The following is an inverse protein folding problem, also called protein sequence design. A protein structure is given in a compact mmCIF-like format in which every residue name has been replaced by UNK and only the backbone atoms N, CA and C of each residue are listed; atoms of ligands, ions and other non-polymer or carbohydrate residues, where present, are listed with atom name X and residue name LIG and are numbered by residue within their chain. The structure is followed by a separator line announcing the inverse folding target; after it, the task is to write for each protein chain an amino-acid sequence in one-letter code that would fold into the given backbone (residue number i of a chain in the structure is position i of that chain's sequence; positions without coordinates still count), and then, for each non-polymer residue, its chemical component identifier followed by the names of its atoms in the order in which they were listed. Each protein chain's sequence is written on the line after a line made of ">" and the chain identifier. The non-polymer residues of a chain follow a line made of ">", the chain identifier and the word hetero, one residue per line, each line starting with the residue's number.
data_IF_928835393594
#
_entry.id   IF_928835393594
#
_cell.length_a   1.000
_cell.length_b   1.000
_cell.length_c   1.000
_cell.angle_alpha   90.00
_cell.angle_beta   90.00
_cell.angle_gamma   90.00
#
_symmetry.space_group_name_H-M   'P 1'
#
loop_
_entity.id
_entity.type
_entity.pdbx_description
1 polymer ?
#
# COMPACT_ATOMS: atom_id res chain seq x y z
N UNK A 1 -23.01 4.98 -3.62
CA UNK A 1 -21.66 5.45 -3.87
C UNK A 1 -21.09 6.53 -3.35
N UNK A 2 -19.71 6.37 -2.88
CA UNK A 2 -18.17 7.19 -2.28
C UNK A 2 -18.19 7.80 -2.95
N UNK A 3 -18.72 9.44 -3.12
CA UNK A 3 -18.44 10.52 -3.86
C UNK A 3 -16.70 10.85 -4.29
N UNK A 4 -15.66 10.05 -3.51
CA UNK A 4 -13.98 10.43 -3.23
C UNK A 4 -13.87 9.88 -4.56
N UNK A 5 -14.77 8.36 -5.50
CA UNK A 5 -14.21 7.87 -6.26
C UNK A 5 -14.36 8.03 -7.85
N UNK A 6 -15.16 9.64 -7.53
CA UNK A 6 -15.61 10.42 -9.01
C UNK A 6 -14.70 11.17 -9.47
N UNK A 7 -13.49 11.38 -8.45
CA UNK A 7 -12.36 12.36 -8.91
C UNK A 7 -11.13 11.36 -8.87
N UNK A 8 -11.28 10.30 -8.91
CA UNK A 8 -10.35 9.28 -9.23
C UNK A 8 -10.02 8.54 -10.56
N UNK A 9 -8.62 8.94 -11.04
CA UNK A 9 -8.60 8.57 -12.49
C UNK A 9 -7.49 8.08 -12.61
N UNK A 10 -7.52 6.78 -13.37
CA UNK A 10 -6.05 6.28 -13.24
C UNK A 10 -4.84 6.88 -14.50
N UNK A 11 -3.76 7.53 -13.44
CA UNK A 11 -3.02 7.97 -14.16
C UNK A 11 -1.58 7.16 -14.09
N UNK A 12 -1.60 6.53 -14.05
CA UNK A 12 -0.60 5.21 -13.89
C UNK A 12 -0.10 4.34 -15.78
N UNK A 13 -0.55 5.10 -16.60
CA UNK A 13 0.02 4.71 -17.73
C UNK A 13 1.75 4.77 -17.88
N UNK A 14 2.06 6.16 -17.74
CA UNK A 14 3.51 6.64 -18.28
C UNK A 14 4.30 6.28 -16.33
N UNK A 15 3.65 5.80 -15.78
CA UNK A 15 4.12 6.54 -14.55
C UNK A 15 5.19 4.77 -13.86
N UNK A 16 6.20 4.97 -13.29
CA UNK A 16 7.26 3.90 -12.54
C UNK A 16 6.84 4.14 -11.12
N UNK A 17 5.84 4.34 -10.69
CA UNK A 17 5.99 4.49 -9.44
C UNK A 17 5.14 2.85 -8.68
N UNK A 18 5.44 2.63 -7.68
CA UNK A 18 4.55 1.92 -6.83
C UNK A 18 4.36 2.49 -5.69
N UNK A 19 2.94 2.50 -4.85
CA UNK A 19 2.72 3.06 -3.38
C UNK A 19 3.30 2.16 -2.16
N UNK A 20 3.52 2.17 -1.31
CA UNK A 20 4.12 1.86 0.19
C UNK A 20 3.33 2.84 0.96
N UNK A 21 1.94 2.02 1.28
CA UNK A 21 1.15 3.19 2.44
C UNK A 21 0.70 2.49 3.77
N UNK A 22 1.52 2.17 4.61
CA UNK A 22 0.94 1.12 5.84
C UNK A 22 -0.18 2.15 6.43
N UNK A 23 -0.90 0.95 6.89
CA UNK A 23 -1.95 2.10 8.85
C UNK A 23 -1.38 1.92 9.79
N UNK A 24 -1.65 2.84 10.15
CA UNK A 24 -0.48 2.87 11.80
C UNK A 24 -1.66 2.27 12.88
N UNK A 25 -0.41 2.01 14.00
CA UNK A 25 -0.91 1.24 14.89
C UNK A 25 -1.21 1.69 16.25
N UNK A 26 -2.40 1.82 16.62
CA UNK A 26 -2.79 2.38 17.35
C UNK A 26 -2.03 2.17 19.03
N UNK A 27 -1.72 1.18 19.45
CA UNK A 27 -0.37 0.80 20.46
C UNK A 27 0.70 1.53 20.32
N UNK A 28 1.12 2.15 19.00
CA UNK A 28 2.26 3.23 18.93
C UNK A 28 1.68 4.33 18.82
N UNK A 29 0.48 4.67 19.09
CA UNK A 29 0.32 6.50 19.29
C UNK A 29 0.57 7.09 20.27
N UNK A 30 1.21 8.38 19.92
CA UNK A 30 2.28 8.88 20.99
C UNK A 30 3.79 8.43 21.57
N UNK A 31 3.88 6.95 20.61
CA UNK A 31 5.68 6.84 21.23
C UNK A 31 6.42 7.93 20.84
N UNK A 32 7.14 7.65 21.69
CA UNK A 32 8.43 8.30 21.39
C UNK A 32 9.51 7.61 20.28
N UNK A 33 10.29 8.75 19.40
CA UNK A 33 11.28 7.94 18.61
C UNK A 33 12.09 6.35 19.17
N UNK A 34 12.30 5.93 19.72
CA UNK A 34 13.25 4.95 20.32
C UNK A 34 11.78 3.71 20.22
N UNK A 35 10.77 4.54 21.08
CA UNK A 35 10.00 3.17 21.02
C UNK A 35 9.16 2.98 19.85
N UNK A 36 8.88 3.91 18.76
CA UNK A 36 8.79 3.50 17.48
C UNK A 36 9.53 2.90 16.98
N UNK A 37 11.14 2.81 16.87
CA UNK A 37 11.97 2.18 15.95
C UNK A 37 12.33 0.77 16.49
N UNK A 38 11.95 0.42 18.14
CA UNK A 38 11.92 -0.57 18.17
C UNK A 38 10.72 -1.39 18.35
N UNK A 39 9.57 -1.22 17.60
CA UNK A 39 8.64 -1.97 17.15
C UNK A 39 9.05 -2.46 16.16
N UNK A 40 7.83 -4.33 16.33
CA UNK A 40 7.83 -4.41 15.30
C UNK A 40 7.52 -3.98 13.62
N UNK A 41 6.66 -3.12 13.61
CA UNK A 41 6.05 -1.81 12.94
C UNK A 41 7.42 -1.31 12.08
N UNK A 42 7.72 -0.68 12.58
CA UNK A 42 9.22 0.06 11.96
C UNK A 42 10.02 -0.87 11.38
N UNK A 43 10.19 -2.28 12.12
CA UNK A 43 11.28 -3.17 11.81
C UNK A 43 11.12 -3.77 10.56
N UNK A 44 9.86 -4.37 10.65
CA UNK A 44 9.44 -4.79 9.32
C UNK A 44 9.65 -3.66 7.63
N UNK A 45 8.92 -2.34 7.80
CA UNK A 45 9.23 -1.55 7.25
C UNK A 45 10.38 -1.09 6.57
N UNK A 46 11.05 -0.79 8.09
CA UNK A 46 12.54 -0.45 7.80
C UNK A 46 13.22 -1.78 7.01
N UNK A 47 13.42 -3.06 7.15
CA UNK A 47 13.52 -3.91 6.56
C UNK A 47 13.12 -3.80 4.90
N UNK A 48 11.82 -4.02 4.42
CA UNK A 48 11.78 -3.51 3.49
C UNK A 48 12.28 -2.95 2.60
N UNK A 49 12.51 -1.43 2.86
CA UNK A 49 13.15 -0.38 2.42
C UNK A 49 14.79 -0.25 2.20
N UNK A 50 15.17 -1.02 3.19
CA UNK A 50 16.68 -0.81 3.01
C UNK A 50 16.88 -2.39 2.49
N UNK A 51 15.95 -3.64 1.86
CA UNK A 51 16.47 -4.85 1.57
C UNK A 51 16.90 -4.47 0.44
N UNK A 52 18.28 -5.11 -0.33
CA UNK A 52 19.28 -5.01 -1.56
C UNK A 52 17.98 -5.74 -2.65
N UNK A 53 17.13 -6.90 -2.22
CA UNK A 53 16.22 -7.46 -3.36
C UNK A 53 15.30 -6.62 -3.72
N UNK A 54 15.07 -5.48 -2.93
CA UNK A 54 13.90 -4.90 -2.68
C UNK A 54 14.44 -3.75 -3.97
N UNK A 55 15.33 -2.81 -3.65
CA UNK A 55 16.72 -2.06 -4.59
C UNK A 55 16.64 -2.68 -5.79
N UNK A 56 17.43 -3.69 -6.30
CA UNK A 56 17.31 -4.79 -7.24
C UNK A 56 16.11 -4.72 -7.98
N UNK A 57 15.17 -5.14 -7.60
CA UNK A 57 13.83 -5.05 -7.97
C UNK A 57 13.59 -3.91 -8.95
N UNK A 58 13.22 -2.53 -7.89
CA UNK A 58 13.08 -1.43 -8.47
C UNK A 58 14.36 -1.21 -9.54
N UNK A 59 15.49 -0.90 -9.22
CA UNK A 59 16.07 -0.89 -10.53
C UNK A 59 16.39 -1.66 -11.83
N UNK A 60 15.96 -3.06 -11.81
CA UNK A 60 15.99 -3.82 -12.84
C UNK A 60 14.49 -3.87 -13.86
N UNK A 61 13.24 -3.50 -13.17
CA UNK A 61 12.19 -2.83 -13.45
C UNK A 61 11.91 -1.39 -14.03
N UNK A 62 12.69 -0.49 -13.84
CA UNK A 62 13.48 0.68 -13.90
C UNK A 62 11.54 1.58 -12.96
N UNK A 63 11.32 1.00 -11.77
CA UNK A 63 10.34 1.46 -11.02
C UNK A 63 11.31 2.44 -9.44
N UNK A 64 10.15 3.64 -8.98
CA UNK A 64 10.40 4.15 -8.14
C UNK A 64 8.91 3.71 -6.84
N UNK A 65 9.96 3.75 -5.54
CA UNK A 65 8.96 3.67 -4.38
C UNK A 65 8.47 4.56 -3.75
N UNK A 66 7.15 5.02 -3.48
CA UNK A 66 6.86 6.13 -2.95
C UNK A 66 5.95 5.40 -1.65
N UNK A 67 6.73 5.74 -0.53
CA UNK A 67 6.41 5.54 1.01
C UNK A 67 6.07 6.93 1.71
N UNK A 68 4.54 6.21 2.22
CA UNK A 68 3.96 7.02 3.07
C UNK A 68 3.19 6.91 4.04
N UNK A 69 3.84 7.20 4.63
CA UNK A 69 3.27 7.26 6.36
C UNK A 69 2.27 7.51 6.60
N UNK A 70 1.10 7.11 7.68
CA UNK A 70 0.10 7.77 8.20
C UNK A 70 0.18 9.05 8.79
N UNK A 71 -0.76 10.05 8.80
CA UNK A 71 -0.45 11.13 9.23
C UNK A 71 -0.37 10.94 10.70
N UNK A 72 -0.65 10.27 11.99
CA UNK A 72 -0.25 10.02 13.00
C UNK A 72 1.22 9.76 13.16
N UNK A 73 1.89 9.30 12.15
CA UNK A 73 3.45 8.31 12.33
C UNK A 73 4.34 9.85 11.02
N UNK A 74 3.70 10.59 10.85
CA UNK A 74 4.68 11.65 10.06
C UNK A 74 6.15 12.19 10.76
N UNK A 75 5.38 12.54 11.94
CA UNK A 75 6.80 13.26 13.07
C UNK A 75 8.11 12.20 13.24
N UNK A 76 7.88 10.48 12.57
CA UNK A 76 8.82 9.34 13.00
C UNK A 76 9.47 9.30 10.88
N UNK A 77 8.96 10.03 10.59
CA UNK A 77 9.35 9.70 8.97
C UNK A 77 10.85 9.88 8.93
N UNK A 78 11.63 10.86 9.71
CA UNK A 78 12.95 11.06 9.49
C UNK A 78 13.75 9.54 10.04
N UNK A 79 13.30 8.88 11.07
CA UNK A 79 13.10 7.60 11.72
C UNK A 79 13.91 6.01 10.40
N UNK A 80 13.34 6.66 9.45
CA UNK A 80 13.41 6.04 8.11
C UNK A 80 14.65 6.36 7.38
N UNK A 81 15.90 5.66 7.59
CA UNK A 81 16.64 6.23 6.93
C UNK A 81 17.31 5.24 5.48
N UNK A 82 17.06 5.76 4.27
CA UNK A 82 17.19 5.13 2.69
C UNK A 82 18.31 5.65 2.01
N UNK A 83 18.97 4.68 1.95
CA UNK A 83 20.42 5.02 0.72
C UNK A 83 19.66 4.24 -0.47
N UNK A 84 18.79 4.63 -1.28
CA UNK A 84 18.28 4.53 -2.18
C UNK A 84 17.81 6.01 -3.31
N UNK A 85 18.15 5.97 -4.34
CA UNK A 85 17.23 7.31 -5.10
C UNK A 85 15.98 7.39 -5.31
N UNK A 86 15.91 5.60 -5.66
CA UNK A 86 14.48 5.06 -6.13
C UNK A 86 13.44 4.72 -5.00
N UNK A 87 13.58 5.23 -4.03
CA UNK A 87 12.68 5.16 -2.87
C UNK A 87 12.75 6.41 -2.30
N UNK A 88 11.34 6.48 -2.11
CA UNK A 88 11.04 8.56 -2.05
C UNK A 88 9.98 8.35 -1.02
N UNK A 89 10.45 8.78 0.07
CA UNK A 89 9.70 9.08 1.59
C UNK A 89 8.73 10.55 1.27
N UNK A 90 7.64 10.19 1.10
CA UNK A 90 6.59 11.47 0.99
C UNK A 90 5.69 11.23 2.60
N UNK A 91 6.26 13.03 2.67
CA UNK A 91 5.02 13.62 4.00
C UNK A 91 3.86 14.19 3.44
N UNK A 92 3.11 14.30 4.92
CA UNK A 92 2.05 15.27 4.31
C UNK A 92 2.07 16.64 4.35
N UNK A 93 1.15 17.13 2.81
CA UNK A 93 1.77 18.10 2.30
C UNK A 93 2.79 18.17 1.13
N UNK A 94 3.35 17.11 0.77
CA UNK A 94 4.35 17.36 -0.25
C UNK A 94 3.30 16.77 -1.83
N UNK A 95 2.46 15.85 -1.47
CA UNK A 95 1.78 15.19 -2.99
C UNK A 95 0.26 15.14 -2.08
N UNK A 96 -0.54 14.68 -2.41
CA UNK A 96 -1.74 14.65 -2.32
C UNK A 96 -2.00 13.22 -2.47
N UNK A 97 -2.67 12.84 -1.23
CA UNK A 97 -2.85 10.99 -1.42
C UNK A 97 -3.72 10.78 -2.42
N UNK A 98 -4.56 11.52 -2.96
CA UNK A 98 -5.48 11.17 -3.95
C UNK A 98 -4.48 11.10 -5.46
N UNK A 99 -3.46 12.08 -5.66
CA UNK A 99 -2.62 12.23 -6.46
C UNK A 99 -1.84 10.68 -6.40
N UNK A 100 -1.15 10.32 -5.48
CA UNK A 100 -0.16 9.46 -5.33
C UNK A 100 -0.73 7.83 -5.64
N UNK A 101 -2.22 7.69 -5.09
CA UNK A 101 -3.74 5.96 -5.64
C UNK A 101 -3.16 6.75 -7.24
N UNK A 102 -3.75 8.12 -7.39
CA UNK A 102 -3.77 8.08 -9.14
C UNK A 102 -2.94 7.36 -10.08
N UNK A 103 -1.51 7.67 -9.41
CA UNK A 103 -0.08 8.33 -10.41
C UNK A 103 0.14 6.56 -10.04
N UNK A 104 0.52 5.71 -9.29
CA UNK A 104 0.65 4.67 -9.04
C UNK A 104 0.44 3.39 -9.77
N UNK A 105 1.09 2.29 -10.03
CA UNK A 105 0.92 1.52 -11.03
C UNK A 105 -0.03 0.22 -9.90
N UNK A 106 0.54 -0.17 -8.77
CA UNK A 106 0.16 -1.08 -7.56
C UNK A 106 0.07 -0.06 -5.97
N UNK A 107 -0.42 -0.89 -5.46
CA UNK A 107 -0.33 -0.30 -3.79
C UNK A 107 0.19 -1.43 -2.67
N UNK A 108 1.35 -0.91 -1.96
CA UNK A 108 1.88 -2.30 -0.47
C UNK A 108 1.13 -1.65 0.54
N UNK A 109 0.23 -2.22 0.66
CA UNK A 109 0.02 -2.05 2.28
C UNK A 109 -0.15 -3.07 3.14
N UNK A 110 -1.10 -3.04 4.44
CA UNK A 110 -1.56 -3.86 5.49
C UNK A 110 -2.87 -4.02 5.46
N UNK A 111 -3.69 -2.94 6.70
CA UNK A 111 -4.69 -2.65 6.74
C UNK A 111 -5.92 -1.60 6.85
N UNK A 112 -4.80 -0.78 5.36
CA UNK A 112 -5.40 0.31 4.82
C UNK A 112 -6.64 0.89 3.98
N UNK A 113 -8.40 1.43 4.32
CA UNK A 113 -8.97 1.62 3.49
C UNK A 113 -8.58 2.25 2.22
N UNK A 114 -7.53 2.88 2.10
CA UNK A 114 -7.12 3.50 0.64
C UNK A 114 -7.00 2.20 -0.44
N UNK A 115 -6.70 0.93 -0.05
CA UNK A 115 -7.11 -0.27 -0.79
C UNK A 115 -8.30 -0.75 -2.02
N UNK A 116 -9.17 0.18 -1.50
CA UNK A 116 -10.54 0.22 -2.26
C UNK A 116 -10.54 1.38 -3.16
N UNK A 117 -9.73 2.58 -3.09
CA UNK A 117 -9.65 3.54 -3.79
C UNK A 117 -8.62 2.54 -4.95
N UNK A 118 -7.79 1.92 -4.71
CA UNK A 118 -6.86 1.43 -5.98
C UNK A 118 -7.40 0.47 -6.68
N UNK A 119 -8.10 -0.50 -5.73
CA UNK A 119 -9.33 -1.34 -6.85
C UNK A 119 -10.01 -1.32 -7.49
N UNK A 120 -10.34 0.10 -7.20
CA UNK A 120 -11.61 0.70 -7.96
C UNK A 120 -11.03 1.24 -9.13
N UNK A 121 -9.60 1.27 -9.35
CA UNK A 121 -8.90 1.70 -10.24
C UNK A 121 -8.24 0.74 -11.37
N UNK A 122 -8.69 -0.48 -11.05
CA UNK A 122 -8.36 -1.91 -11.61
C UNK A 122 -6.68 -2.01 -11.25
N UNK A 123 -5.94 -1.36 -10.21
CA UNK A 123 -4.57 -1.54 -9.82
C UNK A 123 -4.62 -2.94 -9.01
N UNK A 124 -4.02 -3.46 -8.88
CA UNK A 124 -3.53 -4.06 -7.93
C UNK A 124 -2.78 -3.78 -6.48
N UNK A 125 -3.23 -4.58 -5.57
CA UNK A 125 -2.89 -4.39 -4.27
C UNK A 125 -1.69 -5.77 -3.96
N UNK A 126 -0.62 -5.30 -3.04
CA UNK A 126 -0.21 -6.27 -1.86
C UNK A 126 -0.53 -6.17 -0.96
N UNK A 127 -0.66 -7.36 0.10
CA UNK A 127 -1.00 -6.70 1.85
C UNK A 127 0.16 -7.67 2.05
N UNK A 128 0.84 -6.71 3.13
CA UNK A 128 1.75 -7.07 3.84
C UNK A 128 1.41 -7.03 5.79
N UNK A 129 0.79 -8.01 6.32
CA UNK A 129 0.42 -8.16 7.02
C UNK A 129 1.62 -9.43 8.20
N UNK A 130 1.94 -8.68 8.65
CA UNK A 130 3.22 -9.68 9.58
C UNK A 130 2.38 -9.54 10.92
N UNK A 131 1.50 -8.61 11.44
CA UNK A 131 0.90 -8.48 12.57
C UNK A 131 -0.28 -8.35 12.79
N UNK A 132 -0.84 -9.15 12.17
CA UNK A 132 -2.42 -9.36 11.65
C UNK A 132 -2.91 -9.73 12.91
N UNK A 133 -2.68 -10.43 13.48
CA UNK A 133 -3.08 -11.23 15.04
C UNK A 133 -3.50 -10.02 16.21
N UNK A 134 -2.27 -9.70 16.10
CA UNK A 134 -2.58 -8.32 17.17
C UNK A 134 -3.03 -6.85 16.83
N UNK A 135 -3.41 -6.46 15.38
CA UNK A 135 -4.28 -5.78 14.71
C UNK A 135 -5.84 -6.58 15.04
N UNK A 136 -5.84 -7.33 14.80
CA UNK A 136 -7.28 -7.67 15.02
C UNK A 136 -7.80 -7.45 16.66
N UNK A 137 -6.79 -7.87 17.30
CA UNK A 137 -7.24 -7.52 18.47
C UNK A 137 -7.39 -6.31 19.42
N UNK A 138 -7.11 -5.28 18.62
CA UNK A 138 -7.14 -4.07 18.80
C UNK A 138 -8.11 -3.26 17.75
N UNK A 139 -8.35 -3.41 16.97
CA UNK A 139 -9.44 -2.54 15.90
C UNK A 139 -10.27 -3.65 15.49
N UNK A 140 -10.39 -4.93 15.50
CA UNK A 140 -11.31 -5.88 14.22
C UNK A 140 -11.13 -5.49 13.29
N UNK A 141 -12.05 -5.91 12.57
CA UNK A 141 -12.16 -6.57 10.86
C UNK A 141 -13.47 -6.36 10.47
N UNK A 142 -14.28 -5.25 9.30
CA UNK A 142 -15.17 -5.63 8.48
C UNK A 142 -15.39 -6.93 7.76
N UNK A 143 -14.05 -7.25 6.86
CA UNK A 143 -13.84 -8.39 6.21
C UNK A 143 -12.77 -9.67 6.75
N UNK A 144 -13.17 -10.49 6.25
CA UNK A 144 -11.83 -11.75 6.75
C UNK A 144 -10.60 -11.11 6.14
N UNK A 145 -9.30 -10.62 6.70
CA UNK A 145 -8.32 -10.24 6.18
C UNK A 145 -7.33 -11.89 5.96
N UNK A 146 -7.74 -12.49 6.11
CA UNK A 146 -7.60 -13.94 6.18
C UNK A 146 -7.52 -14.37 4.15
N UNK A 147 -9.33 -14.48 3.57
CA UNK A 147 -9.82 -15.01 3.30
C UNK A 147 -10.31 -14.07 2.07
N UNK A 148 -10.92 -13.01 2.44
CA UNK A 148 -11.60 -11.59 1.70
C UNK A 148 -10.66 -10.54 0.95
N UNK A 149 -9.61 -10.89 1.09
CA UNK A 149 -8.74 -9.71 0.24
C UNK A 149 -8.40 -9.61 -1.16
N UNK A 150 -8.43 -9.55 -2.10
CA UNK A 150 -8.38 -8.82 -3.39
C UNK A 150 -7.54 -8.57 -3.96
N UNK A 151 -6.10 -9.17 -3.22
CA UNK A 151 -4.73 -9.13 -3.08
C UNK A 151 -3.82 -9.90 -2.58
N UNK A 152 -2.67 -10.45 -3.42
CA UNK A 152 -2.15 -11.43 -2.22
C UNK A 152 -1.12 -11.03 -0.87
N UNK A 153 -2.14 -11.86 0.42
CA UNK A 153 -1.79 -11.84 1.65
C UNK A 153 -0.41 -12.00 2.12
N UNK A 154 0.84 -11.55 2.54
CA UNK A 154 2.19 -11.84 3.06
C UNK A 154 2.28 -11.99 3.89
N UNK A 155 2.93 -12.44 4.89
CA UNK A 155 3.41 -12.10 6.36
C UNK A 155 5.08 -11.53 6.36
N UNK A 156 5.77 -12.20 5.44
CA UNK A 156 6.93 -12.53 5.37
C UNK A 156 7.71 -11.36 4.25
N UNK A 157 8.98 -10.48 4.83
CA UNK A 157 9.28 -9.68 3.52
C UNK A 157 9.37 -10.85 1.95
N UNK A 158 9.87 -11.61 2.28
CA UNK A 158 10.49 -12.66 1.27
C UNK A 158 9.11 -13.07 0.56
N UNK A 159 8.44 -12.99 0.68
CA UNK A 159 7.02 -13.51 0.34
C UNK A 159 6.19 -11.88 -0.52
N UNK A 160 6.47 -11.34 0.38
CA UNK A 160 6.03 -9.85 -0.55
C UNK A 160 7.06 -9.88 -1.35
N UNK A 161 7.97 -9.82 -1.62
CA UNK A 161 9.01 -9.41 -2.47
C UNK A 161 8.75 -10.27 -3.77
N UNK A 162 8.63 -11.58 -3.53
CA UNK A 162 8.15 -13.09 -4.58
C UNK A 162 6.81 -12.26 -5.28
N UNK A 163 5.96 -11.80 -4.31
CA UNK A 163 4.79 -11.33 -5.16
C UNK A 163 4.28 -9.98 -5.48
N UNK A 164 5.57 -9.27 -5.69
CA UNK A 164 6.04 -7.89 -6.20
C UNK A 164 6.19 -8.29 -7.56
N UNK A 165 7.68 -9.19 -7.56
CA UNK A 165 7.88 -9.49 -8.69
C UNK A 165 6.93 -10.45 -9.82
N UNK A 166 6.35 -11.16 -8.98
CA UNK A 166 5.24 -11.70 -10.03
C UNK A 166 4.15 -10.83 -10.52
N UNK A 167 3.92 -9.81 -9.66
CA UNK A 167 2.76 -8.30 -10.22
C UNK A 167 3.54 -7.76 -11.18
N UNK A 168 4.83 -7.28 -11.39
CA UNK A 168 5.97 -6.99 -11.92
C UNK A 168 5.76 -7.52 -13.27
N UNK A 169 5.99 -8.53 -13.52
CA UNK A 169 5.80 -9.91 -14.38
C UNK A 169 5.18 -9.74 -14.73
N UNK A 170 3.69 -9.90 -14.35
CA UNK A 170 2.61 -10.05 -14.81
C UNK A 170 1.64 -8.22 -15.75
N UNK A 171 2.61 -7.69 -16.02
CA UNK A 171 2.28 -6.04 -16.12
C UNK A 171 1.28 -5.15 -15.00
N UNK A 172 1.58 -5.46 -13.66
CA UNK A 172 1.01 -4.91 -12.84
C UNK A 172 -1.04 -5.20 -13.29
N UNK A 173 -1.14 -6.38 -14.03
CA UNK A 173 -2.37 -6.87 -13.95
C UNK A 173 -2.85 -7.32 -12.78
N UNK A 174 -4.45 -7.24 -11.82
CA UNK A 174 -4.89 -8.00 -11.38
C UNK A 174 -5.23 -9.71 -11.63
N UNK A 175 -4.42 -10.46 -10.64
CA UNK A 175 -5.54 -11.80 -11.09
C UNK A 175 -6.67 -11.98 -11.21
N UNK A 176 -7.07 -13.07 -12.50
CA UNK A 176 -8.84 -12.96 -12.39
C UNK A 176 -9.26 -13.05 -11.20
N UNK A 177 -8.88 -13.91 -10.24
CA UNK A 177 -9.87 -14.13 -9.41
C UNK A 177 -10.03 -12.89 -8.53
N UNK A 178 -9.03 -11.98 -8.55
CA UNK A 178 -9.41 -10.32 -7.86
C UNK A 178 -9.93 -9.67 -8.72
N UNK A 179 -9.99 -9.65 -10.14
CA UNK A 179 -10.82 -8.93 -11.22
C UNK A 179 -11.89 -9.33 -10.71
N UNK A 180 -12.44 -10.86 -10.47
CA UNK A 180 -13.77 -10.83 -10.16
C UNK A 180 -14.32 -10.26 -8.94
N UNK A 181 -13.96 -10.23 -8.14
CA UNK A 181 -14.12 -9.55 -6.59
C UNK A 181 -14.35 -8.10 -6.76
N UNK A 182 -13.59 -7.42 -7.62
CA UNK A 182 -13.61 -5.94 -8.01
C UNK A 182 -14.84 -5.81 -9.06
N UNK A 183 -15.38 -6.70 -10.03
CA UNK A 183 -16.56 -6.47 -10.44
C UNK A 183 -17.27 -6.70 -9.63
N UNK A 184 -17.58 -7.73 -8.45
CA UNK A 184 -18.62 -7.98 -7.48
C UNK A 184 -18.45 -6.88 -6.35
N UNK A 185 -18.05 -6.30 -6.32
CA UNK A 185 -17.75 -4.87 -5.34
C UNK A 185 -18.35 -3.37 -5.76
N UNK A 186 -17.88 -3.47 -6.94
CA UNK A 186 -18.60 -2.15 -7.91
C UNK A 186 -19.31 -2.24 -8.77
N UNK A 187 -20.69 -2.21 -8.48
CA UNK A 187 -21.49 -2.09 -9.91
C UNK A 187 -21.59 -0.92 -10.60
N UNK A 188 -20.93 0.42 -10.14
CA UNK A 188 -20.99 1.80 -11.02
C UNK A 188 -19.59 2.29 -11.19
N UNK A 189 -19.24 2.01 -12.12
CA UNK A 189 -17.60 2.29 -12.94
C UNK A 189 -17.20 3.64 -13.53
N UNK A 190 -19.09 4.51 -13.79
CA UNK A 190 -18.82 5.69 -14.63
C UNK A 190 -18.65 6.95 -13.69
N UNK A 191 -17.74 7.02 -12.44
CA UNK A 191 -16.96 8.50 -11.90
C UNK A 191 -18.46 8.86 -11.29
N UNK A 192 -19.80 9.12 -11.12
CA UNK A 192 -20.95 9.53 -11.22
C UNK A 192 -21.52 8.79 -9.48
N UNK A 193 -20.59 8.45 -8.37
CA UNK A 193 -20.92 8.13 -7.38
C UNK A 193 -21.98 8.78 -6.28
N UNK A 194 -21.81 10.24 -6.94
CA UNK A 194 -22.13 10.98 -5.49
C UNK A 194 -23.50 11.40 -6.64
N UNK A 195 -24.42 10.81 -7.08
CA UNK A 195 -25.37 10.44 -8.11
C UNK A 195 -26.34 9.43 -7.49
N UNK A 196 -25.33 8.18 -6.79
CA UNK A 196 -25.75 7.27 -6.57
C UNK A 196 -26.02 6.80 -5.23
#
# INVERSE_FOLDING_TARGET
>A
GFARWDVLKDKSQNSHDILVMPTWRSWLEGASDREFEESDYFRHYAALLNSQRFKDILEKYDLHANFYLHAIFQAHTESFHIASDRIHLKSFGDTPVNELLMQCKMLITDYSSVCWDVLYQNKPTLFYQFDLDKYNEAHGSYIDMKTDLFGDRTETLDQLLDSLEKTIQNNFRMEPKYEKMQQEYFQFEDHEHSRH
#
